data_IF_508727946958
#
_entry.id   IF_508727946958
#
_cell.length_a   1.000
_cell.length_b   1.000
_cell.length_c   1.000
_cell.angle_alpha   90.00
_cell.angle_beta   90.00
_cell.angle_gamma   90.00
#
_symmetry.space_group_name_H-M   'P 1'
#
loop_
_entity.id
_entity.type
_entity.pdbx_description
1 polymer ?
#
# COMPACT_ATOMS: atom_id res chain seq x y z
N UNK A 1 -36.29 -16.81 -9.31
CA UNK A 1 -35.89 -17.81 -9.92
C UNK A 1 -34.10 -17.38 -10.28
N UNK A 2 -33.41 -16.99 -9.54
CA UNK A 2 -31.85 -17.02 -10.42
C UNK A 2 -30.79 -18.21 -9.49
N UNK A 3 -30.85 -19.17 -9.59
CA UNK A 3 -29.63 -19.67 -8.92
C UNK A 3 -28.11 -19.39 -10.13
N UNK A 4 -27.08 -19.33 -9.28
CA UNK A 4 -25.76 -18.77 -9.24
C UNK A 4 -25.36 -20.01 -9.10
N UNK A 5 -25.39 -20.86 -10.22
CA UNK A 5 -24.31 -22.10 -10.40
C UNK A 5 -23.19 -22.03 -9.56
N UNK A 6 -22.92 -22.41 -8.66
CA UNK A 6 -21.57 -22.26 -7.91
C UNK A 6 -20.76 -23.44 -8.74
N UNK A 7 -20.03 -23.08 -9.75
CA UNK A 7 -19.13 -24.10 -10.60
C UNK A 7 -18.22 -24.59 -9.09
N UNK A 8 -17.97 -25.54 -8.98
CA UNK A 8 -16.77 -26.42 -8.03
C UNK A 8 -15.51 -26.13 -9.16
N UNK A 9 -14.97 -25.11 -8.54
CA UNK A 9 -13.47 -24.47 -9.38
C UNK A 9 -12.40 -25.29 -8.78
N UNK A 10 -11.28 -25.92 -9.03
CA UNK A 10 -10.62 -26.42 -8.33
C UNK A 10 -9.35 -25.43 -7.90
N UNK A 11 -9.33 -25.70 -7.10
CA UNK A 11 -8.39 -24.76 -5.94
C UNK A 11 -6.99 -24.43 -6.71
N UNK A 12 -6.50 -24.69 -8.15
CA UNK A 12 -5.43 -24.37 -9.03
C UNK A 12 -5.71 -23.49 -9.43
N UNK A 13 -7.28 -23.74 -10.16
CA UNK A 13 -8.01 -22.43 -11.46
C UNK A 13 -8.32 -20.99 -10.80
N UNK A 14 -8.02 -20.56 -9.04
CA UNK A 14 -8.24 -19.76 -8.78
C UNK A 14 -6.80 -18.97 -8.38
N UNK A 15 -6.28 -19.85 -8.17
CA UNK A 15 -4.89 -19.69 -7.87
C UNK A 15 -3.96 -19.02 -9.23
N UNK A 16 -4.41 -19.54 -10.38
CA UNK A 16 -4.27 -18.36 -11.71
C UNK A 16 -4.42 -17.72 -12.05
N UNK A 17 -6.13 -18.03 -11.74
CA UNK A 17 -6.91 -16.32 -12.08
C UNK A 17 -5.99 -15.34 -11.33
N UNK A 18 -6.18 -15.45 -9.76
CA UNK A 18 -5.35 -14.29 -9.11
C UNK A 18 -4.25 -13.85 -9.37
N UNK A 19 -3.18 -14.90 -9.66
CA UNK A 19 -1.81 -14.90 -10.47
C UNK A 19 -1.86 -13.55 -11.70
N UNK A 20 -2.70 -14.16 -12.57
CA UNK A 20 -2.75 -13.34 -13.94
C UNK A 20 -3.36 -12.14 -13.29
N UNK A 21 -4.44 -11.35 -12.83
CA UNK A 21 -4.61 -10.43 -12.33
C UNK A 21 -3.60 -9.69 -11.23
N UNK A 22 -2.63 -10.19 -10.14
CA UNK A 22 -1.36 -9.27 -10.35
C UNK A 22 -0.14 -9.11 -11.09
N UNK A 23 0.03 -10.08 -12.30
CA UNK A 23 0.35 -9.73 -13.48
C UNK A 23 0.47 -8.81 -13.96
N UNK A 24 -0.98 -8.90 -13.94
CA UNK A 24 -1.68 -7.24 -15.12
C UNK A 24 -1.78 -6.55 -14.54
N UNK A 25 -1.69 -6.27 -12.67
CA UNK A 25 -1.31 -4.92 -11.99
C UNK A 25 0.03 -4.86 -12.11
N UNK A 26 1.05 -5.79 -12.25
CA UNK A 26 2.05 -4.93 -11.88
C UNK A 26 2.98 -4.43 -13.50
N UNK A 27 2.75 -4.83 -14.34
CA UNK A 27 2.93 -4.17 -15.44
C UNK A 27 2.48 -2.85 -15.76
N UNK A 28 2.24 -1.48 -14.42
CA UNK A 28 1.88 0.28 -14.77
C UNK A 28 2.80 0.39 -13.44
N UNK A 29 3.96 -0.19 -13.40
CA UNK A 29 4.98 0.55 -12.65
C UNK A 29 6.47 1.06 -12.87
N UNK A 30 6.23 1.48 -14.22
CA UNK A 30 7.31 2.56 -14.38
C UNK A 30 7.28 3.78 -13.63
N UNK A 31 8.21 3.46 -12.63
CA UNK A 31 8.98 4.74 -11.57
C UNK A 31 9.48 5.18 -12.65
N UNK A 32 9.11 6.62 -13.22
CA UNK A 32 9.78 7.47 -14.11
C UNK A 32 10.85 7.69 -13.49
N UNK A 33 12.47 7.59 -14.48
CA UNK A 33 13.64 7.90 -14.13
C UNK A 33 13.53 9.26 -13.85
N UNK A 34 13.91 9.51 -12.22
CA UNK A 34 13.73 11.08 -12.25
C UNK A 34 13.86 11.84 -13.08
N UNK A 35 14.92 11.34 -13.75
CA UNK A 35 15.38 12.78 -15.21
C UNK A 35 14.18 12.99 -16.31
N UNK A 36 13.42 11.88 -16.11
CA UNK A 36 12.33 11.96 -17.02
C UNK A 36 10.79 13.27 -16.44
N UNK A 37 11.38 13.19 -14.89
CA UNK A 37 10.24 14.27 -14.34
C UNK A 37 11.15 15.56 -13.97
N UNK A 38 12.21 15.44 -14.63
CA UNK A 38 12.99 17.38 -14.35
C UNK A 38 12.60 18.37 -15.44
N UNK A 39 11.63 19.00 -15.29
CA UNK A 39 11.54 20.14 -16.13
C UNK A 39 12.62 21.12 -16.65
N UNK A 40 12.42 21.55 -18.01
CA UNK A 40 13.91 22.60 -18.12
C UNK A 40 14.09 23.42 -16.93
N UNK A 41 13.42 24.44 -16.36
CA UNK A 41 13.43 25.03 -15.86
C UNK A 41 14.65 24.32 -14.42
N UNK A 42 13.91 23.41 -13.77
CA UNK A 42 15.06 22.61 -13.07
C UNK A 42 16.78 21.87 -13.12
N UNK A 43 17.06 21.79 -15.02
CA UNK A 43 17.95 21.68 -15.38
C UNK A 43 18.62 22.11 -14.86
N UNK A 44 19.35 23.39 -14.98
CA UNK A 44 20.34 24.29 -14.14
C UNK A 44 20.11 24.88 -13.40
N UNK A 45 18.57 24.82 -12.46
CA UNK A 45 18.43 26.04 -11.88
C UNK A 45 19.43 25.93 -10.06
N UNK A 46 19.56 26.81 -9.54
CA UNK A 46 20.57 26.98 -8.72
C UNK A 46 19.74 26.09 -7.37
N UNK A 47 20.70 25.58 -6.90
CA UNK A 47 20.32 24.99 -5.86
C UNK A 47 20.11 25.69 -4.40
N UNK A 48 18.81 25.29 -3.55
CA UNK A 48 17.95 26.53 -2.46
C UNK A 48 19.35 26.53 -1.53
N UNK A 49 19.05 27.66 -0.91
CA UNK A 49 19.87 27.85 0.17
C UNK A 49 19.28 26.46 1.94
N UNK A 50 20.39 26.18 1.85
CA UNK A 50 20.16 25.23 2.82
C UNK A 50 19.81 26.10 3.98
N UNK A 51 18.67 25.22 4.83
CA UNK A 51 18.24 25.87 6.08
C UNK A 51 19.01 25.03 7.39
N UNK A 52 19.07 25.59 8.55
CA UNK A 52 19.34 24.63 9.82
C UNK A 52 18.33 23.44 10.12
N UNK A 53 18.87 21.95 10.19
CA UNK A 53 18.13 20.92 10.13
C UNK A 53 16.82 21.24 11.96
N UNK A 54 17.39 22.27 12.52
CA UNK A 54 16.77 22.21 13.81
C UNK A 54 15.52 23.37 13.47
N UNK A 55 15.30 24.03 12.04
CA UNK A 55 14.51 24.91 11.69
C UNK A 55 13.64 24.27 10.97
N UNK A 56 13.82 23.31 10.38
CA UNK A 56 13.09 22.38 9.44
C UNK A 56 12.43 21.67 10.44
N UNK A 57 12.70 20.77 11.19
CA UNK A 57 12.27 20.15 12.15
C UNK A 57 11.12 20.89 13.34
N UNK A 58 11.48 22.05 13.56
CA UNK A 58 10.57 22.67 14.43
C UNK A 58 9.20 23.32 14.02
N UNK A 59 9.34 22.68 12.55
CA UNK A 59 8.28 23.21 11.61
C UNK A 59 7.08 21.92 11.26
N UNK A 60 7.68 20.85 11.65
CA UNK A 60 7.16 19.55 10.82
C UNK A 60 7.17 18.62 12.13
N UNK A 61 7.03 19.09 13.63
CA UNK A 61 6.92 18.54 14.54
C UNK A 61 5.32 17.46 15.00
N UNK A 62 5.30 16.55 14.24
CA UNK A 62 4.00 16.16 14.13
C UNK A 62 3.24 16.17 15.20
N UNK A 63 1.89 16.90 15.16
CA UNK A 63 0.71 17.19 16.21
C UNK A 63 1.30 16.04 17.50
N UNK A 64 1.39 16.26 18.62
CA UNK A 64 1.55 14.98 19.26
C UNK A 64 -0.17 13.85 19.38
N UNK A 65 -1.17 14.47 19.49
CA UNK A 65 -1.81 13.49 19.07
C UNK A 65 -2.14 13.05 17.85
N UNK A 66 -1.31 13.09 16.71
CA UNK A 66 -1.23 12.26 15.47
C UNK A 66 -0.61 10.94 15.60
N UNK A 67 0.41 10.93 16.46
CA UNK A 67 1.17 9.66 16.77
C UNK A 67 -0.09 8.44 17.53
N UNK A 68 -0.35 9.25 18.55
CA UNK A 68 -1.22 8.69 19.19
C UNK A 68 -2.86 7.91 18.38
N UNK A 69 -3.17 8.99 17.58
CA UNK A 69 -4.04 8.78 16.58
C UNK A 69 -3.56 7.67 15.36
N UNK A 70 -2.57 7.94 15.05
CA UNK A 70 -1.50 6.62 14.19
C UNK A 70 -1.66 5.56 14.86
N UNK A 71 -1.40 5.31 16.18
CA UNK A 71 -0.60 4.24 16.47
C UNK A 71 -2.08 3.28 16.90
N UNK A 72 -3.42 4.08 17.44
CA UNK A 72 -4.48 3.33 17.61
C UNK A 72 -5.14 2.62 16.25
N UNK A 73 -5.02 3.52 15.23
CA UNK A 73 -5.30 2.70 14.09
C UNK A 73 -4.30 1.57 13.88
N UNK A 74 -3.36 1.52 13.58
CA UNK A 74 -2.37 0.61 13.62
C UNK A 74 -2.75 -0.75 14.35
N UNK A 75 -2.99 -0.61 15.65
CA UNK A 75 -3.80 -1.35 16.82
C UNK A 75 -5.22 -2.20 16.17
N UNK A 76 -6.00 -1.02 15.69
CA UNK A 76 -7.06 -1.40 15.05
C UNK A 76 -6.81 -2.72 13.96
N UNK A 77 -6.17 -2.10 12.85
CA UNK A 77 -5.52 -2.88 11.87
C UNK A 77 -5.06 -4.59 12.05
N UNK A 78 -4.50 -4.31 13.07
CA UNK A 78 -3.60 -5.43 13.61
C UNK A 78 -4.73 -6.39 13.97
N UNK A 79 -5.50 -5.85 14.79
CA UNK A 79 -6.45 -6.69 15.22
C UNK A 79 -7.75 -7.44 14.38
N UNK A 80 -8.41 -6.73 13.36
CA UNK A 80 -8.81 -6.91 12.09
C UNK A 80 -7.97 -7.81 11.34
N UNK A 81 -7.08 -8.04 11.37
CA UNK A 81 -6.41 -8.99 10.23
C UNK A 81 -6.16 -9.98 11.12
N UNK A 82 -5.52 -10.06 11.97
CA UNK A 82 -5.62 -11.47 13.22
C UNK A 82 -6.67 -12.08 13.40
N UNK A 83 -7.85 -11.37 13.70
CA UNK A 83 -9.17 -11.82 13.17
C UNK A 83 -9.85 -12.76 11.94
N UNK A 84 -9.00 -11.92 11.00
CA UNK A 84 -9.67 -12.33 9.72
C UNK A 84 -8.56 -13.41 9.92
N UNK A 85 -7.39 -14.04 9.88
CA UNK A 85 -6.43 -14.86 9.99
C UNK A 85 -6.71 -16.03 10.88
N UNK A 86 -7.56 -15.95 11.80
CA UNK A 86 -7.62 -16.77 12.82
C UNK A 86 -9.04 -17.47 12.13
N UNK A 87 -9.82 -16.60 11.40
CA UNK A 87 -11.00 -17.57 10.93
C UNK A 87 -10.70 -17.75 9.60
N UNK A 88 -9.58 -17.95 8.45
CA UNK A 88 -9.09 -18.20 7.91
C UNK A 88 -8.44 -19.86 7.95
N UNK A 89 -7.89 -19.25 9.02
CA UNK A 89 -6.73 -20.71 9.80
C UNK A 89 -7.69 -21.95 10.79
N UNK A 90 -9.03 -21.56 10.77
CA UNK A 90 -10.33 -22.70 11.31
C UNK A 90 -11.34 -22.49 10.48
N UNK A 91 -11.10 -21.81 9.14
CA UNK A 91 -11.52 -22.67 7.72
C UNK A 91 -11.63 -24.09 7.36
N UNK A 92 -12.00 -24.87 7.18
CA UNK A 92 -11.97 -26.20 6.72
C UNK A 92 -11.42 -26.18 5.33
N UNK A 93 -10.28 -26.51 5.47
CA UNK A 93 -9.56 -26.81 3.82
C UNK A 93 -10.09 -27.96 3.25
N UNK A 94 -10.86 -27.99 2.34
CA UNK A 94 -11.56 -28.58 2.06
C UNK A 94 -10.62 -28.84 0.51
#
# INVERSE_FOLDING_TARGET
MFQPRHTSHPLPTAVVALALLFAVAGCTREVPELDQTRTEALRDAPYPALIPLETALATDAATPDSAEQLEREMTRRRALLKARADRLRTAPSD
#
